data_IF_353845089085
#
_entry.id   IF_353845089085
#
_cell.length_a   1.000
_cell.length_b   1.000
_cell.length_c   1.000
_cell.angle_alpha   90.00
_cell.angle_beta   90.00
_cell.angle_gamma   90.00
#
_symmetry.space_group_name_H-M   'P 1'
#
loop_
_entity.id
_entity.type
_entity.pdbx_description
1 polymer ?
#
# COMPACT_ATOMS: atom_id res chain seq x y z
N UNK A 1 -44.25 -62.20 -27.71
CA UNK A 1 -43.84 -60.51 -27.43
C UNK A 1 -44.14 -60.52 -25.63
N UNK A 2 -42.79 -60.53 -25.57
CA UNK A 2 -42.60 -59.56 -23.72
C UNK A 2 -41.23 -58.91 -23.64
N UNK A 3 -41.28 -57.97 -23.78
CA UNK A 3 -40.43 -56.83 -23.84
C UNK A 3 -40.50 -56.40 -22.09
N UNK A 4 -39.36 -56.90 -21.48
CA UNK A 4 -39.55 -55.93 -20.50
C UNK A 4 -38.23 -55.35 -20.05
N UNK A 5 -38.35 -53.87 -19.82
CA UNK A 5 -37.03 -53.21 -19.96
C UNK A 5 -36.43 -52.46 -18.93
N UNK A 6 -35.12 -52.62 -18.37
CA UNK A 6 -34.45 -52.42 -17.23
C UNK A 6 -34.66 -51.23 -16.32
N UNK A 7 -34.57 -51.29 -15.16
CA UNK A 7 -34.58 -50.08 -14.66
C UNK A 7 -32.95 -49.58 -13.73
N UNK A 8 -32.73 -48.61 -14.66
CA UNK A 8 -31.34 -48.52 -14.46
C UNK A 8 -31.47 -47.39 -13.31
N UNK A 9 -30.58 -47.49 -11.91
CA UNK A 9 -30.82 -46.02 -11.12
C UNK A 9 -30.17 -45.62 -11.27
N UNK A 10 -30.33 -44.07 -11.62
CA UNK A 10 -29.13 -42.76 -11.36
C UNK A 10 -29.53 -42.01 -10.23
N UNK A 11 -28.37 -42.58 -9.70
CA UNK A 11 -27.82 -41.52 -8.63
C UNK A 11 -27.21 -40.18 -9.15
N UNK A 12 -28.78 -39.35 -8.79
CA UNK A 12 -28.13 -37.46 -9.16
C UNK A 12 -27.57 -37.07 -7.41
N UNK A 13 -26.13 -37.30 -7.73
CA UNK A 13 -25.60 -37.11 -6.71
C UNK A 13 -25.74 -35.13 -6.82
N UNK A 14 -26.20 -34.41 -5.99
CA UNK A 14 -26.28 -33.00 -5.90
C UNK A 14 -24.87 -32.39 -5.57
N UNK A 15 -24.28 -32.12 -6.95
CA UNK A 15 -22.80 -31.14 -6.43
C UNK A 15 -23.36 -30.04 -5.35
N UNK A 16 -22.69 -29.80 -3.93
CA UNK A 16 -22.96 -28.97 -3.32
C UNK A 16 -21.88 -27.63 -4.06
N UNK A 17 -22.78 -26.85 -4.62
CA UNK A 17 -22.06 -25.64 -4.71
C UNK A 17 -21.24 -24.71 -3.47
N UNK A 18 -20.05 -24.86 -3.42
CA UNK A 18 -19.06 -24.22 -2.07
C UNK A 18 -19.47 -23.16 -2.28
N UNK A 19 -20.14 -22.17 -2.01
CA UNK A 19 -19.99 -20.31 -2.19
C UNK A 19 -18.60 -20.33 -1.79
N UNK A 20 -17.86 -19.88 -2.75
CA UNK A 20 -16.55 -19.05 -2.25
C UNK A 20 -16.64 -17.79 -1.61
N UNK A 21 -16.64 -17.87 -0.15
CA UNK A 21 -16.36 -16.64 0.59
C UNK A 21 -16.18 -15.48 -0.06
N UNK A 22 -16.16 -14.55 -0.36
CA UNK A 22 -15.90 -13.44 -0.93
C UNK A 22 -15.13 -12.46 0.17
N UNK A 23 -13.83 -13.00 0.48
CA UNK A 23 -12.88 -12.75 1.68
C UNK A 23 -12.68 -11.21 1.41
N UNK A 24 -12.64 -10.36 1.95
CA UNK A 24 -12.87 -9.09 2.47
C UNK A 24 -11.13 -8.95 1.86
N UNK A 25 -10.58 -7.99 0.94
CA UNK A 25 -9.25 -8.10 0.79
C UNK A 25 -8.41 -7.05 2.31
N UNK A 26 -7.83 -7.50 2.84
CA UNK A 26 -7.04 -7.14 4.05
C UNK A 26 -6.43 -5.96 3.74
N UNK A 27 -6.17 -4.87 4.21
CA UNK A 27 -5.32 -3.48 3.96
C UNK A 27 -3.68 -4.34 4.35
N UNK A 28 -2.91 -3.89 3.64
CA UNK A 28 -1.27 -3.95 3.77
C UNK A 28 -1.04 -3.77 5.29
N UNK A 29 -0.18 -5.12 6.12
CA UNK A 29 1.00 -4.71 7.01
C UNK A 29 1.78 -4.08 6.98
N UNK A 30 2.00 -3.10 7.90
CA UNK A 30 3.44 -2.16 7.39
C UNK A 30 4.02 -1.72 9.05
N UNK A 31 5.08 -1.93 8.95
CA UNK A 31 6.15 -1.35 9.97
C UNK A 31 5.43 -0.60 10.71
N UNK A 32 5.78 -0.83 12.35
CA UNK A 32 5.04 0.72 12.74
C UNK A 32 5.61 0.81 14.70
N UNK A 33 6.72 2.02 15.12
CA UNK A 33 6.54 1.88 16.49
C UNK A 33 8.11 1.16 16.56
N UNK A 34 8.74 1.45 15.53
CA UNK A 34 10.35 0.94 15.11
C UNK A 34 11.61 2.16 15.71
N UNK A 35 11.06 2.70 17.12
CA UNK A 35 11.84 3.45 17.80
C UNK A 35 12.08 5.08 16.72
N UNK A 36 12.92 4.64 16.19
CA UNK A 36 12.88 6.20 14.71
C UNK A 36 11.89 6.21 13.42
N UNK A 37 11.61 7.30 13.30
CA UNK A 37 10.57 7.64 12.12
C UNK A 37 11.22 9.25 11.46
N UNK A 38 10.41 9.29 10.57
CA UNK A 38 10.58 10.66 9.73
C UNK A 38 9.01 11.44 9.31
N UNK A 39 8.50 12.22 9.02
CA UNK A 39 7.16 12.90 8.83
C UNK A 39 6.60 13.00 7.45
N UNK A 40 6.00 12.66 6.23
CA UNK A 40 5.80 12.70 4.63
C UNK A 40 4.29 13.53 5.22
N UNK A 41 4.70 14.33 4.28
CA UNK A 41 3.62 15.90 3.97
C UNK A 41 2.44 15.62 2.60
N UNK A 42 1.36 15.39 2.92
CA UNK A 42 0.79 14.65 1.42
C UNK A 42 -0.17 15.94 1.25
N UNK A 43 -0.18 17.12 0.73
CA UNK A 43 -0.86 17.96 -0.22
C UNK A 43 -1.78 17.45 -0.84
N UNK A 44 -3.12 17.58 -0.52
CA UNK A 44 -4.13 17.49 -1.88
C UNK A 44 -3.83 17.52 -3.32
N UNK A 45 -2.95 18.75 -3.06
CA UNK A 45 -2.82 19.61 -4.82
C UNK A 45 -1.99 18.68 -5.79
N UNK A 46 -1.17 18.06 -4.85
CA UNK A 46 0.26 16.61 -4.93
C UNK A 46 -0.29 15.74 -6.18
N UNK A 47 -1.53 15.33 -5.42
CA UNK A 47 -2.27 14.35 -6.36
C UNK A 47 -3.53 14.69 -7.08
N UNK A 48 -3.83 16.04 -7.36
CA UNK A 48 -4.79 16.16 -8.62
C UNK A 48 -4.42 15.34 -10.43
N UNK A 49 -5.29 14.61 -10.54
CA UNK A 49 -5.30 14.59 -11.87
C UNK A 49 -4.84 12.58 -11.66
N UNK A 50 -4.43 12.52 -10.59
CA UNK A 50 -4.60 11.08 -10.69
C UNK A 50 -5.39 10.12 -10.10
N UNK A 51 -5.61 9.06 -10.09
CA UNK A 51 -6.63 8.07 -9.61
C UNK A 51 -6.08 7.56 -8.44
N UNK A 52 -6.45 8.41 -7.20
CA UNK A 52 -6.54 8.46 -6.19
C UNK A 52 -7.49 8.96 -5.45
N UNK A 53 -8.81 8.28 -4.47
CA UNK A 53 -10.03 8.59 -4.61
C UNK A 53 -10.05 8.57 -2.63
N UNK A 54 -10.71 8.93 -1.84
CA UNK A 54 -11.05 8.56 -0.84
C UNK A 54 -11.79 7.01 -0.35
N UNK A 55 -11.04 6.44 0.65
CA UNK A 55 -11.06 5.04 1.26
C UNK A 55 -9.71 4.12 0.34
N UNK A 56 -8.68 4.97 -0.40
CA UNK A 56 -6.85 4.58 -0.44
C UNK A 56 -6.40 4.54 0.32
N UNK A 57 -5.28 3.28 0.08
CA UNK A 57 -3.95 3.29 1.33
C UNK A 57 -2.99 4.29 0.54
N UNK A 58 -2.21 5.19 0.92
CA UNK A 58 -0.93 5.09 -0.15
C UNK A 58 0.09 4.26 1.37
N UNK A 59 0.50 3.59 0.89
CA UNK A 59 2.10 3.03 1.02
C UNK A 59 3.05 3.67 1.21
N UNK A 60 4.30 3.41 2.05
CA UNK A 60 5.62 3.95 1.86
C UNK A 60 6.32 2.81 1.85
N UNK A 61 7.32 2.10 1.41
CA UNK A 61 7.96 1.32 0.48
C UNK A 61 9.19 1.61 0.62
N UNK A 62 10.06 0.73 1.50
CA UNK A 62 11.65 0.24 0.95
C UNK A 62 12.03 0.24 -0.05
N UNK A 63 13.13 0.63 -0.56
CA UNK A 63 13.60 -0.15 -1.71
C UNK A 63 13.85 -1.81 -2.05
N UNK A 64 13.66 -2.69 -0.86
CA UNK A 64 13.76 -3.74 -0.71
C UNK A 64 12.23 -4.56 -0.74
N UNK A 65 11.47 -3.78 -1.05
CA UNK A 65 10.12 -4.10 -1.25
C UNK A 65 8.92 -4.13 0.04
N UNK A 66 9.71 -3.39 1.35
CA UNK A 66 8.79 -3.61 2.74
C UNK A 66 7.79 -2.19 2.99
N UNK A 67 7.06 -2.87 3.69
CA UNK A 67 6.13 -1.53 3.92
C UNK A 67 6.72 -0.64 5.09
N UNK A 68 6.75 0.47 5.06
CA UNK A 68 7.33 0.72 6.09
C UNK A 68 6.37 2.46 6.21
N UNK A 69 5.07 2.26 6.10
CA UNK A 69 4.41 3.26 6.69
C UNK A 69 3.05 3.11 5.65
N UNK A 70 2.22 3.73 6.49
CA UNK A 70 0.93 3.34 5.68
C UNK A 70 -0.05 4.53 6.13
N UNK A 71 -1.12 5.54 5.09
CA UNK A 71 -1.91 6.12 5.55
C UNK A 71 -3.20 6.31 4.61
N UNK A 72 -5.02 6.24 5.07
CA UNK A 72 -5.69 6.35 4.50
C UNK A 72 -5.98 7.78 3.96
N UNK A 73 -6.19 7.77 2.70
CA UNK A 73 -6.25 8.91 1.90
C UNK A 73 -8.16 9.24 1.98
N UNK A 74 -8.08 10.26 2.49
CA UNK A 74 -9.13 10.89 2.87
C UNK A 74 -9.79 12.04 1.86
N UNK A 75 -9.04 12.70 0.87
CA UNK A 75 -9.94 13.66 -0.28
C UNK A 75 -8.70 15.14 0.26
N UNK A 76 -8.26 14.95 1.17
CA UNK A 76 -7.50 16.06 2.20
C UNK A 76 -6.06 15.92 2.23
N UNK A 77 -5.71 17.14 2.41
CA UNK A 77 -4.18 17.04 3.16
C UNK A 77 -3.99 15.93 4.09
N UNK A 78 -2.98 14.95 4.09
CA UNK A 78 -3.03 13.90 5.44
C UNK A 78 -1.06 14.23 5.73
N UNK A 79 -1.04 13.27 6.50
CA UNK A 79 0.22 13.19 6.84
C UNK A 79 0.44 11.83 7.42
N UNK A 80 1.58 10.90 6.39
CA UNK A 80 1.83 9.58 6.59
C UNK A 80 3.86 9.86 7.61
N UNK A 81 3.69 9.02 8.45
CA UNK A 81 4.69 8.90 9.10
C UNK A 81 5.77 7.40 8.25
N UNK A 82 6.52 7.65 8.25
CA UNK A 82 7.40 7.13 7.75
C UNK A 82 8.28 6.28 8.86
N UNK A 83 8.67 4.97 9.09
CA UNK A 83 9.37 4.03 10.34
C UNK A 83 10.73 3.86 9.87
N UNK A 84 11.29 3.91 10.57
CA UNK A 84 13.31 3.51 10.24
C UNK A 84 13.11 2.09 10.07
N UNK A 85 14.18 1.28 10.31
CA UNK A 85 14.49 0.10 10.52
C UNK A 85 14.82 0.04 11.90
N UNK A 86 14.60 -1.03 12.68
CA UNK A 86 15.11 -0.85 13.83
C UNK A 86 16.20 -2.13 14.68
N UNK A 87 17.38 -1.21 14.75
CA UNK A 87 18.81 -2.24 14.64
C UNK A 87 18.80 -3.30 15.40
N UNK A 88 17.66 -3.54 16.78
CA UNK A 88 17.66 -4.54 17.58
C UNK A 88 16.98 -5.43 17.20
N UNK A 89 16.40 -5.70 15.94
CA UNK A 89 15.60 -6.46 15.34
C UNK A 89 16.78 -7.63 14.34
N UNK A 90 16.30 -8.65 14.35
CA UNK A 90 17.50 -9.50 13.46
C UNK A 90 17.10 -8.96 11.91
N UNK A 91 15.59 -8.53 11.82
CA UNK A 91 15.18 -8.29 10.40
C UNK A 91 14.76 -6.97 10.06
N UNK A 92 15.29 -6.83 8.49
CA UNK A 92 14.99 -5.13 8.24
C UNK A 92 13.63 -4.71 8.24
N UNK A 93 12.88 -3.86 8.63
CA UNK A 93 11.20 -3.82 8.96
C UNK A 93 11.05 -2.55 8.11
N UNK A 94 11.39 -1.73 8.32
CA UNK A 94 11.54 0.09 7.62
C UNK A 94 12.80 0.65 6.94
N UNK A 95 12.70 1.48 7.29
CA UNK A 95 13.58 2.47 5.86
C UNK A 95 15.34 2.43 6.96
N UNK A 96 16.43 2.36 5.83
CA UNK A 96 17.41 2.68 6.32
C UNK A 96 17.82 3.67 5.90
N UNK A 97 18.94 4.92 6.79
CA UNK A 97 19.33 5.90 6.05
C UNK A 97 19.50 6.07 5.13
N UNK A 98 19.68 6.90 3.67
CA UNK A 98 20.00 6.99 2.78
C UNK A 98 18.83 6.38 1.91
N UNK A 99 18.13 5.80 2.57
CA UNK A 99 16.87 4.86 1.60
C UNK A 99 16.43 5.39 0.82
N UNK A 100 15.77 5.18 -0.77
CA UNK A 100 15.32 5.73 -1.62
C UNK A 100 13.64 5.61 -1.12
N UNK A 101 13.17 6.93 -1.07
CA UNK A 101 11.27 6.56 -0.61
C UNK A 101 10.32 6.40 -1.90
N UNK A 102 9.59 5.14 -1.76
CA UNK A 102 8.59 4.99 -3.08
C UNK A 102 6.90 5.27 -1.87
N UNK A 103 6.09 5.72 -2.82
CA UNK A 103 5.09 5.50 -2.35
C UNK A 103 3.98 4.54 -3.48
N UNK A 104 3.29 3.91 -3.07
CA UNK A 104 2.09 2.69 -3.32
C UNK A 104 0.33 3.30 -2.76
N UNK A 105 -0.12 3.83 -4.50
CA UNK A 105 -1.77 3.89 -3.96
C UNK A 105 -2.25 2.29 -4.10
N UNK A 106 -2.60 1.73 -2.81
CA UNK A 106 -3.39 0.21 -2.41
C UNK A 106 -4.80 0.67 -2.54
N UNK A 107 -5.81 -0.23 -3.25
CA UNK A 107 -7.21 -0.21 -3.18
C UNK A 107 -7.44 -2.00 -3.22
N UNK A 108 -8.73 -2.67 -2.29
CA UNK A 108 -8.97 -3.68 -2.69
C UNK A 108 -9.56 -3.79 -4.24
N UNK A 109 -8.78 -5.12 -4.75
CA UNK A 109 -9.28 -5.30 -6.09
C UNK A 109 -8.71 -4.68 -7.32
N UNK A 110 -7.92 -3.88 -7.13
CA UNK A 110 -7.35 -3.23 -7.87
C UNK A 110 -5.33 -2.69 -8.40
N UNK A 111 -4.78 -3.18 -9.11
CA UNK A 111 -3.23 -3.05 -8.93
C UNK A 111 -2.69 -2.05 -8.21
N UNK A 112 -1.65 -2.03 -7.76
CA UNK A 112 -1.12 -1.24 -6.79
C UNK A 112 -0.80 0.15 -8.16
N UNK A 113 -0.99 1.20 -7.70
CA UNK A 113 -0.42 2.27 -8.83
C UNK A 113 0.86 2.95 -7.71
N UNK A 114 2.61 2.31 -8.01
CA UNK A 114 3.53 2.99 -7.23
C UNK A 114 3.74 4.74 -7.96
N UNK A 115 4.01 5.58 -7.42
CA UNK A 115 3.99 6.78 -7.24
C UNK A 115 5.71 7.78 -6.49
N UNK A 116 6.44 8.30 -8.17
CA UNK A 116 7.45 8.53 -7.52
C UNK A 116 7.21 10.66 -6.97
N UNK A 117 8.10 10.25 -5.92
CA UNK A 117 8.55 11.61 -4.93
C UNK A 117 8.89 12.52 -5.64
N UNK A 118 8.39 13.70 -6.04
CA UNK A 118 8.78 14.91 -6.29
C UNK A 118 8.55 15.81 -4.44
N UNK A 119 9.63 16.51 -3.64
CA UNK A 119 9.69 16.96 -2.71
C UNK A 119 9.98 18.62 -3.20
N UNK A 120 9.10 19.47 -2.00
CA UNK A 120 9.51 20.73 -1.95
C UNK A 120 10.65 20.98 -1.39
N UNK A 121 11.23 21.89 -2.09
CA UNK A 121 12.71 22.54 -1.92
C UNK A 121 12.75 24.09 -1.04
N UNK A 122 11.16 24.85 -0.98
CA UNK A 122 11.60 26.05 -1.32
C UNK A 122 11.60 26.78 0.54
N UNK A 123 11.75 25.97 1.56
CA UNK A 123 12.42 26.34 2.42
C UNK A 123 13.54 25.75 3.05
N UNK A 124 14.25 26.08 4.18
CA UNK A 124 15.47 25.37 4.60
C UNK A 124 15.57 24.06 5.76
N UNK A 125 13.88 24.19 6.20
CA UNK A 125 13.90 22.54 6.58
C UNK A 125 13.23 21.51 6.08
N UNK A 126 13.25 21.79 4.74
CA UNK A 126 12.63 20.53 3.89
C UNK A 126 14.05 19.59 3.43
N UNK A 127 14.22 18.25 3.73
CA UNK A 127 14.91 17.74 2.85
C UNK A 127 14.00 17.36 1.33
N UNK A 128 15.50 18.05 0.90
CA UNK A 128 14.81 18.33 -0.69
C UNK A 128 15.83 17.03 -1.50
N UNK A 129 16.03 16.22 -0.98
CA UNK A 129 15.82 14.73 -1.50
C UNK A 129 15.13 13.48 -1.43
N UNK A 130 14.91 13.15 -2.28
CA UNK A 130 14.31 11.60 -1.92
C UNK A 130 14.48 10.20 -0.90
N UNK A 131 15.60 11.05 -0.06
CA UNK A 131 16.23 10.07 0.47
C UNK A 131 15.79 10.06 2.55
N UNK A 132 15.51 9.23 2.61
CA UNK A 132 15.13 8.84 4.20
C UNK A 132 16.18 9.35 5.53
N UNK A 133 15.85 10.10 6.38
CA UNK A 133 16.72 10.89 7.05
C UNK A 133 15.53 10.80 8.09
N UNK A 134 16.73 10.38 9.53
CA UNK A 134 15.72 10.70 10.65
C UNK A 134 15.02 12.05 11.20
N UNK A 135 14.08 12.04 11.44
CA UNK A 135 13.71 13.17 12.33
C UNK A 135 13.10 14.30 10.98
N UNK A 136 13.26 13.61 9.94
CA UNK A 136 13.47 14.57 8.39
C UNK A 136 11.55 14.70 8.28
N UNK A 137 11.34 15.85 8.08
CA UNK A 137 10.50 16.31 7.63
C UNK A 137 10.10 16.41 5.80
N UNK A 138 9.67 16.22 5.57
CA UNK A 138 8.96 16.15 3.49
C UNK A 138 8.15 16.67 3.38
N UNK A 139 8.08 17.24 2.26
CA UNK A 139 6.67 18.08 1.65
C UNK A 139 6.76 17.79 0.51
N UNK A 140 5.65 16.57 -0.11
CA UNK A 140 5.36 16.41 -1.56
C UNK A 140 4.97 17.65 -2.30
N UNK A 141 5.32 17.70 -3.62
CA UNK A 141 4.85 18.80 -4.39
C UNK A 141 4.12 18.27 -5.07
N UNK A 142 4.88 17.04 -5.41
CA UNK A 142 4.20 16.88 -7.22
C UNK A 142 4.29 15.28 -7.20
N UNK A 143 3.58 14.18 -7.69
CA UNK A 143 3.79 12.80 -7.69
C UNK A 143 3.68 12.28 -9.41
N UNK A 144 4.84 11.66 -9.85
CA UNK A 144 4.17 10.82 -11.41
C UNK A 144 4.29 9.24 -11.16
N UNK A 145 3.34 8.66 -11.70
CA UNK A 145 3.33 7.38 -12.22
C UNK A 145 4.70 6.66 -12.80
N UNK A 146 5.28 5.45 -12.35
CA UNK A 146 6.32 4.54 -13.03
C UNK A 146 5.40 4.29 -14.23
N UNK A 147 6.91 4.32 -15.41
CA UNK A 147 6.71 4.38 -16.65
C UNK A 147 6.49 2.64 -16.85
#
# INVERSE_FOLDING_TARGET
>A
MRCSLGYVWALVSTLGVLGAGMGRAQPVSCASRTGQNATLLLPAEAFQGLDIRPGDFLLAYTPEGRCAGKVRWEGHNAVLTLWADDPMTPDKEGFAIGDRLRLVRWRPGERPLSLHLILATERAYWISVDRYVPDGIYRVRHVVPDS
#
